data_IF_776796802110
#
_entry.id   IF_776796802110
#
_cell.length_a   1.000
_cell.length_b   1.000
_cell.length_c   1.000
_cell.angle_alpha   90.00
_cell.angle_beta   90.00
_cell.angle_gamma   90.00
#
_symmetry.space_group_name_H-M   'P 1'
#
loop_
_entity.id
_entity.type
_entity.pdbx_description
1 polymer ?
#
# COMPACT_ATOMS: atom_id res chain seq x y z
N UNK A 1 7.66 8.67 -19.82
CA UNK A 1 7.28 8.38 -18.41
C UNK A 1 6.44 7.19 -18.65
N UNK A 2 5.48 7.47 -19.54
CA UNK A 2 4.30 6.53 -19.75
C UNK A 2 4.58 4.53 -19.76
N UNK A 3 5.92 4.64 -20.06
CA UNK A 3 6.10 3.40 -19.96
C UNK A 3 6.69 2.72 -18.66
N UNK A 4 6.92 3.59 -17.68
CA UNK A 4 6.93 2.95 -16.00
C UNK A 4 5.70 2.93 -15.53
N UNK A 5 4.42 4.05 -15.48
CA UNK A 5 2.89 3.71 -15.35
C UNK A 5 2.38 2.49 -15.99
N UNK A 6 2.57 2.22 -17.33
CA UNK A 6 2.00 1.27 -17.96
C UNK A 6 3.00 -0.28 -17.58
N UNK A 7 4.35 0.08 -16.74
CA UNK A 7 4.51 -1.24 -16.23
C UNK A 7 4.26 -1.90 -14.59
N UNK A 8 3.92 -0.25 -13.96
CA UNK A 8 3.78 -0.12 -12.94
C UNK A 8 2.06 -0.89 -12.52
N UNK A 9 0.80 -0.08 -13.19
CA UNK A 9 -0.06 -0.76 -13.39
C UNK A 9 -0.31 -2.09 -12.75
N UNK A 10 0.27 -3.18 -14.18
CA UNK A 10 -0.21 -4.50 -13.83
C UNK A 10 0.43 -5.15 -12.65
N UNK A 11 1.92 -4.38 -12.49
CA UNK A 11 2.64 -4.83 -11.10
C UNK A 11 1.79 -4.97 -9.85
N UNK A 12 1.06 -3.93 -9.68
CA UNK A 12 0.03 -3.55 -8.39
C UNK A 12 -1.26 -3.86 -8.41
N UNK A 13 -1.48 -4.55 -9.41
CA UNK A 13 -3.20 -5.23 -10.03
C UNK A 13 -2.23 -6.29 -9.01
N UNK A 14 -1.24 -6.77 -9.55
CA UNK A 14 -1.06 -8.18 -9.52
C UNK A 14 -0.49 -8.36 -7.91
N UNK A 15 0.02 -7.28 -7.26
CA UNK A 15 0.18 -7.12 -6.28
C UNK A 15 -1.06 -7.14 -5.27
N UNK A 16 -2.07 -6.39 -5.42
CA UNK A 16 -3.63 -6.69 -5.26
C UNK A 16 -3.94 -7.91 -4.74
N UNK A 17 -3.89 -8.53 -5.87
CA UNK A 17 -4.71 -10.05 -6.06
C UNK A 17 -3.86 -10.87 -5.07
N UNK A 18 -2.41 -10.87 -5.16
CA UNK A 18 -1.85 -11.63 -4.28
C UNK A 18 -2.14 -11.30 -2.69
N UNK A 19 -2.69 -10.59 -2.51
CA UNK A 19 -2.48 -9.72 -0.62
C UNK A 19 -3.72 -10.38 -0.44
N UNK A 20 -5.04 -10.38 -1.34
CA UNK A 20 -6.19 -10.55 -0.89
C UNK A 20 -6.04 -12.31 -1.02
N UNK A 21 -5.23 -12.94 -1.77
CA UNK A 21 -5.44 -14.38 -1.63
C UNK A 21 -4.22 -14.55 -0.25
N UNK A 22 -3.41 -13.48 0.14
CA UNK A 22 -2.60 -13.88 1.51
C UNK A 22 -3.41 -13.94 2.58
N UNK A 23 -4.08 -12.86 2.51
CA UNK A 23 -4.63 -12.76 3.97
C UNK A 23 -6.00 -13.72 3.99
N UNK A 24 -6.52 -14.34 3.17
CA UNK A 24 -7.54 -15.65 2.82
C UNK A 24 -6.72 -16.68 3.44
N UNK A 25 -5.59 -16.89 3.08
CA UNK A 25 -4.72 -18.22 3.36
C UNK A 25 -3.78 -17.93 5.13
N UNK A 26 -4.06 -16.63 5.57
CA UNK A 26 -3.56 -16.21 7.33
C UNK A 26 -4.95 -16.74 7.89
N UNK A 27 -6.31 -15.99 7.51
CA UNK A 27 -7.09 -15.79 8.41
C UNK A 27 -7.58 -17.63 9.18
N UNK A 28 -7.72 -18.58 8.83
CA UNK A 28 -7.43 -20.09 9.29
C UNK A 28 -5.88 -20.12 10.27
N UNK A 29 -4.99 -19.65 9.80
CA UNK A 29 -3.47 -19.87 10.66
C UNK A 29 -4.27 -18.53 11.99
N UNK A 30 -4.92 -17.80 12.34
CA UNK A 30 -5.34 -16.82 13.24
C UNK A 30 -6.41 -17.82 13.70
N UNK A 31 -7.20 -17.89 13.22
CA UNK A 31 -8.69 -19.22 13.80
C UNK A 31 -7.92 -20.12 14.91
N UNK A 32 -6.69 -20.55 14.31
CA UNK A 32 -6.29 -22.31 14.81
C UNK A 32 -4.75 -21.72 15.53
N UNK A 33 -4.30 -20.80 16.11
CA UNK A 33 -2.94 -20.54 16.60
C UNK A 33 -2.86 -21.08 17.90
N UNK A 34 -2.28 -21.43 18.26
CA UNK A 34 -2.25 -22.37 19.12
C UNK A 34 -2.10 -21.27 20.92
N UNK A 35 -1.11 -20.36 20.59
CA UNK A 35 -0.69 -19.36 21.81
C UNK A 35 -1.42 -17.72 21.23
N UNK A 36 -2.13 -17.22 22.42
CA UNK A 36 -2.10 -15.37 22.24
C UNK A 36 -1.13 -15.18 21.43
N UNK A 37 0.25 -15.11 21.16
CA UNK A 37 1.30 -14.35 20.97
C UNK A 37 1.00 -14.47 19.45
N UNK A 38 0.79 -16.52 18.90
CA UNK A 38 0.80 -16.56 17.95
C UNK A 38 -0.14 -15.95 16.66
N UNK A 39 -1.38 -15.61 17.60
CA UNK A 39 -2.63 -14.68 16.95
C UNK A 39 -2.50 -13.89 17.04
N UNK A 40 -2.00 -12.83 17.62
CA UNK A 40 -1.59 -11.55 17.66
C UNK A 40 -0.56 -11.14 16.11
N UNK A 41 0.44 -12.03 16.06
CA UNK A 41 1.38 -12.13 15.10
C UNK A 41 0.98 -12.32 14.22
N UNK A 42 0.58 -13.17 14.03
CA UNK A 42 -0.75 -12.72 12.44
C UNK A 42 -1.74 -11.89 11.93
N UNK A 43 -2.37 -11.86 12.92
CA UNK A 43 -3.24 -10.45 12.69
C UNK A 43 -2.67 -9.16 12.58
N UNK A 44 -1.82 -8.83 13.30
CA UNK A 44 -0.80 -7.56 12.98
C UNK A 44 -0.44 -7.63 11.35
N UNK A 45 -0.07 -8.84 10.79
CA UNK A 45 0.49 -9.13 9.25
C UNK A 45 -1.04 -8.58 8.33
N UNK A 46 -2.39 -9.38 8.85
CA UNK A 46 -3.01 -9.25 8.37
C UNK A 46 -3.97 -7.62 8.50
N UNK A 47 -3.58 -6.93 9.29
CA UNK A 47 -4.30 -5.23 9.60
C UNK A 47 -2.64 -4.68 8.45
N UNK A 48 -1.61 -5.24 8.46
CA UNK A 48 -0.75 -4.20 7.65
C UNK A 48 -1.04 -4.51 6.16
N UNK A 49 -1.78 -5.67 5.73
CA UNK A 49 -2.23 -6.07 3.98
C UNK A 49 -3.27 -5.23 4.04
N UNK A 50 -4.49 -5.31 4.66
CA UNK A 50 -5.47 -4.50 4.42
C UNK A 50 -5.21 -3.53 4.34
N UNK A 51 -4.19 -2.52 5.28
CA UNK A 51 -4.13 -1.13 5.22
C UNK A 51 -3.45 -0.97 3.74
N UNK A 52 -2.40 -1.42 3.20
CA UNK A 52 -1.71 -1.79 2.27
C UNK A 52 -2.44 -1.90 0.89
N UNK A 53 -3.82 -2.91 0.71
CA UNK A 53 -5.07 -3.08 0.02
C UNK A 53 -5.48 -1.78 -0.13
N UNK A 54 -6.02 -1.04 0.96
CA UNK A 54 -6.70 0.51 0.86
C UNK A 54 -5.73 0.99 0.21
N UNK A 55 -4.44 1.20 0.21
CA UNK A 55 -3.24 2.30 -0.15
C UNK A 55 -3.72 1.61 -2.17
N UNK A 56 -3.49 0.94 -2.50
CA UNK A 56 -3.51 -0.31 -3.46
C UNK A 56 -4.77 0.34 -4.77
N UNK A 57 -5.99 0.64 -3.84
CA UNK A 57 -7.60 0.67 -4.32
C UNK A 57 -7.05 2.48 -4.38
N UNK A 58 -6.99 3.37 -3.59
CA UNK A 58 -6.35 4.26 -4.16
C UNK A 58 -5.58 4.56 -5.18
N UNK A 59 -4.65 4.05 -5.49
CA UNK A 59 -3.73 4.57 -6.01
C UNK A 59 -3.63 3.78 -7.66
N UNK A 60 -4.45 2.56 -7.58
CA UNK A 60 -4.79 1.89 -9.06
C UNK A 60 -5.46 2.93 -9.78
N UNK A 61 -6.75 3.37 -9.49
CA UNK A 61 -7.45 4.30 -10.31
C UNK A 61 -6.56 5.59 -10.88
N UNK A 62 -5.76 6.12 -9.85
CA UNK A 62 -4.87 7.34 -10.22
C UNK A 62 -3.88 7.04 -11.49
N UNK A 63 -3.30 5.12 -11.34
CA UNK A 63 -2.15 4.98 -12.06
C UNK A 63 -3.05 4.95 -13.99
N UNK A 64 -4.11 4.48 -13.57
CA UNK A 64 -5.05 3.73 -14.88
C UNK A 64 -5.57 5.70 -15.69
N UNK A 65 -5.77 6.18 -14.79
CA UNK A 65 -5.56 7.66 -15.79
C UNK A 65 -4.31 8.35 -16.26
N UNK A 66 -3.35 7.77 -15.68
CA UNK A 66 -1.74 8.35 -15.96
C UNK A 66 -1.16 7.94 -16.98
N UNK A 67 -1.57 6.36 -17.58
CA UNK A 67 -1.57 5.60 -18.49
C UNK A 67 -2.91 5.93 -19.50
N UNK A 68 -3.60 6.44 -19.36
CA UNK A 68 -4.66 6.56 -20.63
C UNK A 68 -4.82 7.61 -20.87
N UNK A 69 -4.32 8.84 -20.02
CA UNK A 69 -3.88 9.92 -20.21
C UNK A 69 -2.97 10.18 -20.82
N UNK A 70 -2.11 11.12 -21.59
CA UNK A 70 -0.71 11.33 -21.86
C UNK A 70 -0.80 12.85 -20.79
N UNK A 71 -1.02 12.74 -19.80
CA UNK A 71 -1.29 13.69 -19.43
C UNK A 71 0.43 14.13 -18.51
N UNK A 72 1.18 15.13 -18.84
CA UNK A 72 2.66 15.59 -18.69
C UNK A 72 2.01 15.64 -16.94
N UNK A 73 3.05 14.52 -16.33
CA UNK A 73 3.07 14.67 -14.53
C UNK A 73 3.71 16.11 -14.65
N UNK A 74 2.64 16.63 -13.76
CA UNK A 74 3.41 17.97 -13.40
C UNK A 74 4.12 17.50 -12.19
N UNK A 75 5.19 17.31 -12.45
CA UNK A 75 6.13 17.56 -10.83
C UNK A 75 5.73 18.82 -10.14
N UNK A 76 4.64 18.67 -9.38
CA UNK A 76 4.74 19.36 -7.81
C UNK A 76 5.66 19.58 -7.36
N UNK A 77 6.83 20.88 -7.50
CA UNK A 77 7.65 21.28 -6.86
C UNK A 77 7.35 20.71 -5.52
N UNK A 78 8.27 19.45 -5.07
CA UNK A 78 8.30 18.66 -3.90
C UNK A 78 9.79 20.03 -3.23
N UNK A 79 8.88 21.31 -2.42
CA UNK A 79 10.05 21.36 -1.77
C UNK A 79 11.00 20.64 -0.98
N UNK A 80 12.37 21.07 -0.87
CA UNK A 80 13.09 20.37 0.26
C UNK A 80 12.62 20.04 1.47
N UNK A 81 11.31 21.12 1.97
CA UNK A 81 11.40 21.48 3.51
C UNK A 81 9.99 21.42 4.15
N UNK A 82 9.16 20.01 3.42
CA UNK A 82 7.51 19.75 3.79
C UNK A 82 7.66 19.18 4.73
N UNK A 83 9.05 18.75 5.50
CA UNK A 83 8.83 17.93 7.05
C UNK A 83 8.56 19.45 7.79
N UNK A 84 6.99 19.10 8.48
CA UNK A 84 6.48 19.68 9.20
C UNK A 84 7.43 20.28 10.59
N UNK A 85 7.05 21.33 11.22
CA UNK A 85 7.71 21.97 12.41
C UNK A 85 7.30 20.86 13.33
N UNK A 86 7.50 19.53 13.54
CA UNK A 86 7.60 19.12 14.94
C UNK A 86 8.89 19.72 15.93
N UNK A 87 8.46 20.87 16.48
CA UNK A 87 9.26 21.27 17.45
C UNK A 87 9.26 20.39 19.24
N UNK A 88 10.24 19.40 19.03
CA UNK A 88 10.23 18.87 19.94
C UNK A 88 10.88 19.58 21.31
N UNK A 89 10.18 20.28 22.24
CA UNK A 89 10.35 20.94 23.19
C UNK A 89 11.04 19.96 24.33
N UNK A 90 12.53 19.96 24.36
CA UNK A 90 12.83 19.18 25.62
C UNK A 90 13.10 20.11 26.72
N UNK A 91 12.67 20.17 28.01
CA UNK A 91 12.75 20.64 29.25
C UNK A 91 14.30 20.96 29.33
#
# INVERSE_FOLDING_TARGET
>A
MDKVFSELHPIFSRTKASIETFVQMLEPVVEQAATEKERLYFHHIIEEEEQRLERLETLLPRLEKLVDSNIPVQHSKLSPWSVGNLRFKGE
#
